data_IF_150114486274
#
_entry.id   IF_150114486274
#
_cell.length_a   1.000
_cell.length_b   1.000
_cell.length_c   1.000
_cell.angle_alpha   90.00
_cell.angle_beta   90.00
_cell.angle_gamma   90.00
#
_symmetry.space_group_name_H-M   'P 1'
#
loop_
_entity.id
_entity.type
_entity.pdbx_description
1 polymer ?
#
# COMPACT_ATOMS: atom_id res chain seq x y z
N UNK A 1 4.89 -6.10 13.68
CA UNK A 1 3.74 -6.75 12.85
C UNK A 1 3.90 -7.41 11.58
N UNK A 2 3.31 -8.59 11.25
CA UNK A 2 3.41 -9.78 10.36
C UNK A 2 2.30 -9.39 8.85
N UNK A 3 2.88 -9.30 8.01
CA UNK A 3 1.46 -9.54 6.79
C UNK A 3 1.69 -10.61 6.28
N UNK A 4 0.66 -11.12 6.22
CA UNK A 4 0.33 -12.58 5.47
C UNK A 4 0.35 -12.60 4.09
N UNK A 5 1.44 -13.41 3.57
CA UNK A 5 1.20 -13.53 1.82
C UNK A 5 -0.05 -14.47 1.71
N UNK A 6 -0.55 -14.55 -0.03
CA UNK A 6 -1.06 -15.27 -0.20
C UNK A 6 -0.70 -16.91 0.19
N UNK A 7 0.30 -16.93 -0.32
CA UNK A 7 0.85 -18.54 -0.38
C UNK A 7 1.31 -18.92 1.50
N UNK A 8 0.71 -18.15 2.19
CA UNK A 8 0.93 -18.55 3.84
C UNK A 8 2.20 -18.26 4.67
N UNK A 9 3.12 -17.67 3.68
CA UNK A 9 4.34 -16.98 4.25
C UNK A 9 4.15 -15.85 5.02
N UNK A 10 4.78 -15.27 5.65
CA UNK A 10 5.10 -14.06 6.64
C UNK A 10 5.91 -12.98 6.22
N UNK A 11 5.28 -11.35 5.97
CA UNK A 11 6.89 -10.80 6.06
C UNK A 11 6.21 -9.21 6.49
N UNK A 12 7.35 -8.91 7.29
CA UNK A 12 7.24 -7.82 8.09
C UNK A 12 6.70 -6.77 7.43
N UNK A 13 5.61 -5.83 7.73
CA UNK A 13 5.31 -4.26 7.63
C UNK A 13 6.10 -3.56 7.28
N UNK A 14 5.67 -2.77 6.14
CA UNK A 14 7.18 -2.41 5.84
C UNK A 14 6.22 -1.18 5.26
N UNK A 15 6.18 0.12 6.15
CA UNK A 15 5.61 1.44 5.87
C UNK A 15 6.69 2.27 4.94
N UNK A 16 7.54 1.81 4.90
CA UNK A 16 8.43 2.74 3.45
C UNK A 16 7.90 1.90 2.31
N UNK A 17 7.78 0.70 1.94
CA UNK A 17 8.03 0.18 0.88
C UNK A 17 6.41 0.69 0.28
N UNK A 18 5.04 0.79 1.10
CA UNK A 18 4.00 1.69 0.89
C UNK A 18 3.92 3.00 0.49
N UNK A 19 4.83 4.15 1.14
CA UNK A 19 5.29 5.22 0.55
C UNK A 19 6.03 4.77 -0.96
N UNK A 20 6.87 4.35 -1.17
CA UNK A 20 7.59 4.24 -2.27
C UNK A 20 6.37 3.94 -3.18
N UNK A 21 6.09 2.93 -3.16
CA UNK A 21 4.64 2.49 -4.33
C UNK A 21 3.63 3.59 -4.26
N UNK A 22 3.33 4.27 -3.45
CA UNK A 22 2.37 5.10 -3.79
C UNK A 22 3.19 6.78 -4.95
N UNK A 23 4.52 6.83 -4.41
CA UNK A 23 5.37 7.78 -5.20
C UNK A 23 5.70 7.45 -6.42
N UNK A 24 5.49 5.75 -6.48
CA UNK A 24 5.63 5.32 -7.75
C UNK A 24 4.23 5.40 -8.47
N UNK A 25 3.41 6.02 -8.06
CA UNK A 25 1.75 5.83 -8.76
C UNK A 25 1.68 7.34 -9.18
N UNK A 26 2.93 8.47 -8.59
CA UNK A 26 2.96 9.95 -8.98
C UNK A 26 1.79 10.60 -7.77
N UNK A 27 1.97 10.02 -6.69
CA UNK A 27 1.61 10.81 -5.57
C UNK A 27 2.26 11.82 -4.99
N UNK A 28 1.98 13.11 -4.46
CA UNK A 28 3.36 13.78 -4.19
C UNK A 28 3.86 13.25 -2.59
N UNK A 29 4.83 13.28 -2.14
CA UNK A 29 5.36 12.72 -1.21
C UNK A 29 5.07 12.93 0.33
N UNK A 30 4.43 14.09 0.68
CA UNK A 30 3.71 14.57 1.51
C UNK A 30 2.72 13.80 1.60
N UNK A 31 1.67 13.73 0.47
CA UNK A 31 0.37 12.34 0.70
C UNK A 31 0.82 11.20 0.74
N UNK A 32 2.12 10.84 0.11
CA UNK A 32 2.33 8.72 0.15
C UNK A 32 2.62 8.96 1.31
N UNK A 33 3.37 9.98 2.02
CA UNK A 33 3.93 9.78 3.97
C UNK A 33 2.38 9.77 4.47
N UNK A 34 1.57 9.99 4.38
CA UNK A 34 0.31 10.35 4.77
C UNK A 34 -0.29 9.10 4.78
N UNK A 35 -0.27 8.84 3.53
CA UNK A 35 -0.67 7.53 3.47
C UNK A 35 -0.39 5.98 4.26
N UNK A 36 1.27 6.21 4.16
CA UNK A 36 1.65 5.08 5.00
C UNK A 36 1.35 5.22 6.28
N UNK A 37 1.20 6.58 7.15
CA UNK A 37 1.06 6.91 8.11
C UNK A 37 -0.31 6.20 8.68
N UNK A 38 -1.35 6.64 8.11
CA UNK A 38 -2.38 5.88 8.19
C UNK A 38 -2.43 4.40 7.94
N UNK A 39 -1.91 3.69 6.91
CA UNK A 39 -1.40 2.32 7.03
C UNK A 39 -1.39 1.47 7.84
N UNK A 40 -0.25 1.98 8.62
CA UNK A 40 0.36 1.70 9.92
C UNK A 40 -0.41 1.59 11.14
N UNK A 41 -1.51 2.36 10.95
CA UNK A 41 -2.22 2.90 12.29
C UNK A 41 -3.85 1.74 11.59
N UNK A 42 -3.75 1.64 10.89
CA UNK A 42 -4.91 1.02 10.24
C UNK A 42 -5.05 -0.98 10.31
N UNK A 43 -3.75 -1.07 9.76
CA UNK A 43 -3.02 -2.45 9.73
C UNK A 43 -2.98 -3.24 10.94
N UNK A 44 -3.08 -4.73 11.19
CA UNK A 44 -2.78 -5.43 12.24
C UNK A 44 -2.03 -6.26 12.21
N UNK A 45 -1.32 -7.10 12.73
CA UNK A 45 -0.58 -8.51 13.20
C UNK A 45 -1.55 -9.40 12.23
N UNK A 46 -0.81 -9.73 11.25
CA UNK A 46 -1.37 -11.27 10.83
C UNK A 46 -2.66 -10.66 9.51
N UNK A 47 -2.53 -9.62 9.02
CA UNK A 47 -3.42 -8.85 8.25
C UNK A 47 -2.86 -9.38 6.98
N UNK A 48 -3.91 -9.99 5.75
CA UNK A 48 -3.28 -10.29 4.72
C UNK A 48 -2.59 -9.39 3.57
N UNK A 49 -2.18 -9.86 2.80
CA UNK A 49 -1.49 -8.95 1.56
C UNK A 49 -2.81 -8.33 0.93
N UNK A 50 -3.48 -9.35 0.44
CA UNK A 50 -5.09 -8.46 -0.01
C UNK A 50 -5.65 -7.62 0.45
N UNK A 51 -6.08 -7.47 1.52
CA UNK A 51 -6.48 -6.29 2.47
C UNK A 51 -5.83 -5.54 2.75
N UNK A 52 -4.37 -5.63 2.66
CA UNK A 52 -3.64 -4.10 2.97
C UNK A 52 -3.87 -3.49 1.41
N UNK A 53 -3.84 -4.30 0.62
CA UNK A 53 -3.52 -3.46 -0.58
C UNK A 53 -5.16 -3.12 -1.18
N UNK A 54 -6.15 -3.60 -0.98
CA UNK A 54 -7.61 -2.80 -0.76
C UNK A 54 -7.62 -1.38 -0.02
N UNK A 55 -6.80 -1.62 1.06
CA UNK A 55 -6.98 -0.35 2.28
C UNK A 55 -5.91 1.27 1.23
N UNK A 56 -4.50 0.16 0.99
CA UNK A 56 -3.91 0.93 -0.09
C UNK A 56 -4.81 1.68 -1.06
N UNK A 57 -5.39 1.13 -1.77
CA UNK A 57 -5.64 1.36 -2.85
C UNK A 57 -7.35 2.59 -2.76
N UNK A 58 -8.07 2.44 -1.66
CA UNK A 58 -8.83 3.08 -1.42
C UNK A 58 -8.27 4.39 -0.81
N UNK A 59 -7.77 4.64 -0.29
CA UNK A 59 -6.17 5.39 0.33
C UNK A 59 -6.14 6.67 -0.41
N UNK A 60 -6.00 5.77 -2.00
CA UNK A 60 -4.89 6.15 -3.15
C UNK A 60 -5.92 7.16 -3.89
N UNK A 61 -7.29 6.70 -3.93
CA UNK A 61 -8.56 6.65 -4.75
C UNK A 61 -9.34 8.04 -4.38
N UNK A 62 -9.22 8.34 -2.91
CA UNK A 62 -9.63 9.40 -1.83
C UNK A 62 -8.83 11.05 -1.97
N UNK A 63 -7.71 10.48 -2.30
CA UNK A 63 -6.56 11.42 -2.36
C UNK A 63 -6.34 11.94 -3.92
N UNK A 64 -6.00 11.33 -4.63
CA UNK A 64 -6.35 11.37 -6.24
C UNK A 64 -6.68 9.67 -7.22
N UNK A 65 -7.80 10.12 -7.87
CA UNK A 65 -8.41 8.75 -8.14
C UNK A 65 -7.51 8.38 -9.65
N UNK A 66 -6.45 9.60 -9.91
CA UNK A 66 -6.16 9.21 -11.26
C UNK A 66 -4.69 7.94 -11.01
N UNK A 67 -4.39 8.55 -9.46
CA UNK A 67 -3.13 7.72 -9.24
C UNK A 67 -3.88 5.99 -8.88
N UNK A 68 -4.65 5.84 -8.54
CA UNK A 68 -5.02 4.21 -8.49
C UNK A 68 -5.04 3.71 -9.11
N UNK A 69 -4.80 3.77 -10.91
CA UNK A 69 -4.62 2.88 -12.30
C UNK A 69 -2.90 2.86 -12.06
N UNK A 70 -2.65 4.24 -11.97
CA UNK A 70 -0.80 3.91 -11.85
C UNK A 70 -0.50 2.83 -10.86
N UNK A 71 -1.07 2.64 -9.72
CA UNK A 71 -0.79 2.12 -8.87
C UNK A 71 -1.02 0.55 -8.88
N UNK A 72 -2.04 0.29 -9.14
CA UNK A 72 -2.90 -1.10 -9.48
C UNK A 72 -1.37 -1.62 -10.86
N UNK A 73 -1.36 -0.80 -11.71
CA UNK A 73 -0.32 -1.10 -12.99
C UNK A 73 1.16 -1.68 -12.25
N UNK A 74 2.12 -0.62 -11.33
CA UNK A 74 3.08 -1.02 -10.38
C UNK A 74 2.88 -1.98 -10.00
N UNK A 75 1.89 -2.39 -9.00
CA UNK A 75 1.67 -3.37 -8.07
C UNK A 75 2.04 -4.98 -9.16
N UNK A 76 1.00 -4.69 -10.55
CA UNK A 76 0.90 -6.00 -11.74
C UNK A 76 2.19 -6.20 -11.95
N UNK A 77 3.09 -5.22 -12.45
CA UNK A 77 4.24 -5.40 -13.13
C UNK A 77 5.47 -5.29 -12.28
N UNK A 78 5.28 -5.68 -10.71
CA UNK A 78 6.48 -5.88 -9.77
C UNK A 78 6.95 -7.09 -9.84
N UNK A 79 6.36 -8.17 -10.31
CA UNK A 79 6.66 -9.67 -10.99
C UNK A 79 8.23 -10.05 -11.04
#
# INVERSE_FOLDING_TARGET
MQVVKKDGSKEEFDKQKIINSCLSAGLAPDVAEKIGNELENLAYDGIETKELRILILNKIRKEDSSCAQKWIDYEQNKT
#
